data_IF_919085505390
#
_entry.id   IF_919085505390
#
_cell.length_a   1.000
_cell.length_b   1.000
_cell.length_c   1.000
_cell.angle_alpha   90.00
_cell.angle_beta   90.00
_cell.angle_gamma   90.00
#
_symmetry.space_group_name_H-M   'P 1'
#
loop_
_entity.id
_entity.type
_entity.pdbx_description
1 polymer ?
#
# COMPACT_ATOMS: atom_id res chain seq x y z
N UNK A 1 12.43 8.18 -8.98
CA UNK A 1 11.89 9.66 -9.34
C UNK A 1 12.62 10.38 -10.21
N UNK A 2 13.79 10.90 -8.99
CA UNK A 2 15.03 11.99 -9.88
C UNK A 2 15.11 11.83 -11.34
N UNK A 3 14.91 10.67 -12.22
CA UNK A 3 15.35 10.99 -13.84
C UNK A 3 13.70 11.43 -14.28
N UNK A 4 13.23 10.90 -13.95
CA UNK A 4 11.80 10.67 -14.81
C UNK A 4 10.73 12.21 -14.10
N UNK A 5 10.94 12.57 -12.75
CA UNK A 5 9.92 13.26 -12.45
C UNK A 5 8.35 13.30 -13.06
N UNK A 6 8.11 11.83 -12.13
CA UNK A 6 6.83 11.39 -12.48
C UNK A 6 5.54 12.61 -11.16
N UNK A 7 4.55 12.83 -12.05
CA UNK A 7 3.32 13.44 -11.73
C UNK A 7 2.81 12.73 -10.73
N UNK A 8 2.68 11.46 -11.67
CA UNK A 8 1.64 10.29 -10.41
C UNK A 8 2.46 8.61 -10.73
N UNK A 9 2.64 8.31 -9.40
CA UNK A 9 3.32 6.93 -9.12
C UNK A 9 1.89 5.84 -9.17
N UNK A 10 1.95 4.69 -9.96
CA UNK A 10 0.90 3.52 -9.42
C UNK A 10 1.82 2.30 -8.39
N UNK A 11 1.76 2.33 -7.59
CA UNK A 11 1.66 1.34 -6.30
C UNK A 11 1.22 0.53 -5.98
N UNK A 12 1.36 -0.99 -7.11
CA UNK A 12 1.05 -2.09 -7.08
C UNK A 12 1.79 -3.01 -6.02
N UNK A 13 0.93 -2.67 -4.74
CA UNK A 13 1.37 -2.89 -3.30
C UNK A 13 1.12 -5.11 -3.02
N UNK A 14 1.47 -5.20 -3.74
CA UNK A 14 1.17 -7.05 -3.55
C UNK A 14 1.89 -7.37 -2.41
N UNK A 15 1.37 -8.27 -1.40
CA UNK A 15 2.03 -8.99 -0.26
C UNK A 15 1.83 -9.96 -0.16
N UNK A 16 2.41 -10.92 -1.62
CA UNK A 16 3.34 -12.09 -2.06
C UNK A 16 4.34 -12.16 -1.22
N UNK A 17 5.00 -11.23 -0.39
CA UNK A 17 6.32 -11.41 -0.25
C UNK A 17 6.12 -11.65 1.36
N UNK A 18 5.16 -11.93 1.37
CA UNK A 18 4.99 -12.42 3.06
C UNK A 18 5.42 -13.58 2.98
N UNK A 19 5.62 -13.83 4.58
CA UNK A 19 6.70 -15.77 4.77
C UNK A 19 5.68 -16.59 4.46
N UNK A 20 3.55 -16.57 4.59
CA UNK A 20 3.40 -17.52 4.62
C UNK A 20 2.42 -17.31 2.99
N UNK A 21 2.66 -16.67 2.38
CA UNK A 21 2.52 -16.82 0.68
C UNK A 21 2.72 -18.10 -0.12
N UNK A 22 2.22 -18.53 -1.17
CA UNK A 22 2.59 -20.15 -1.47
C UNK A 22 3.38 -19.79 -2.80
N UNK A 23 3.61 -18.40 -3.39
CA UNK A 23 4.05 -17.95 -5.14
C UNK A 23 5.42 -17.19 -4.37
N UNK A 24 4.87 -16.69 -3.33
CA UNK A 24 6.00 -15.84 -3.00
C UNK A 24 7.64 -16.53 -2.91
N UNK A 25 9.05 -16.23 -2.81
CA UNK A 25 10.03 -16.25 -1.70
C UNK A 25 10.65 -15.44 -1.18
N UNK A 26 10.32 -14.56 -0.76
CA UNK A 26 11.54 -13.70 -0.10
C UNK A 26 10.74 -13.75 1.64
N UNK A 27 9.74 -14.49 2.07
CA UNK A 27 9.72 -14.79 3.10
C UNK A 27 10.05 -13.81 4.37
N UNK A 28 9.20 -12.48 4.04
CA UNK A 28 9.02 -11.31 4.74
C UNK A 28 7.94 -11.54 5.79
N UNK A 29 8.02 -11.02 6.97
CA UNK A 29 6.99 -11.17 8.20
C UNK A 29 5.97 -9.94 8.04
N UNK A 30 5.13 -9.63 8.50
CA UNK A 30 4.07 -8.87 8.26
C UNK A 30 4.61 -7.51 8.42
N UNK A 31 5.62 -7.10 9.48
CA UNK A 31 5.94 -5.89 10.28
C UNK A 31 7.44 -5.72 9.09
N UNK A 32 7.65 -6.82 8.16
CA UNK A 32 9.01 -6.21 7.15
C UNK A 32 8.06 -5.92 5.86
N UNK A 33 6.92 -6.20 5.87
CA UNK A 33 5.81 -5.71 4.74
C UNK A 33 5.33 -4.70 4.92
N UNK A 34 4.99 -4.12 6.12
CA UNK A 34 4.93 -3.34 6.69
C UNK A 34 5.87 -1.56 6.47
N UNK A 35 7.03 -2.05 6.92
CA UNK A 35 8.25 -1.55 6.79
C UNK A 35 8.14 -0.62 5.12
N UNK A 36 8.35 -2.06 4.30
CA UNK A 36 8.22 -1.89 2.62
C UNK A 36 7.07 -0.72 2.30
N UNK A 37 5.66 -0.65 2.76
CA UNK A 37 4.69 0.14 3.06
C UNK A 37 5.19 1.64 3.03
N UNK A 38 5.77 1.82 4.11
CA UNK A 38 6.24 3.28 4.71
C UNK A 38 7.45 3.59 4.18
N UNK A 39 7.84 3.08 3.69
CA UNK A 39 9.02 3.28 2.94
C UNK A 39 8.96 3.77 1.66
N UNK A 40 8.20 3.59 0.87
CA UNK A 40 6.95 3.62 -0.52
C UNK A 40 6.69 4.94 -0.31
N UNK A 41 5.59 4.84 0.61
CA UNK A 41 4.69 6.15 1.10
C UNK A 41 5.85 7.42 1.57
N UNK A 42 6.52 7.06 2.69
CA UNK A 42 7.53 8.17 3.01
C UNK A 42 8.51 8.96 1.45
N UNK A 43 8.28 8.45 0.74
CA UNK A 43 9.60 8.91 -0.54
C UNK A 43 8.40 9.60 -0.89
N UNK A 44 7.80 8.94 -1.58
CA UNK A 44 6.25 9.59 -2.63
C UNK A 44 5.75 10.78 -1.97
N UNK A 45 5.68 10.84 -0.69
CA UNK A 45 4.71 11.92 0.06
C UNK A 45 6.47 13.05 0.60
N UNK A 46 7.49 12.72 1.04
CA UNK A 46 8.49 13.41 1.43
C UNK A 46 9.69 13.95 0.39
N UNK A 47 9.79 12.94 -0.65
CA UNK A 47 10.46 13.41 -1.32
C UNK A 47 10.36 13.35 -3.06
N UNK A 48 9.01 13.57 -2.89
CA UNK A 48 8.57 14.08 -4.73
C UNK A 48 7.72 14.36 -4.87
N UNK A 49 6.72 14.99 -5.80
CA UNK A 49 5.56 16.16 -5.73
C UNK A 49 4.39 15.12 -6.42
N UNK A 50 5.00 14.02 -6.60
CA UNK A 50 3.67 13.11 -7.72
C UNK A 50 2.64 13.06 -6.56
N UNK A 51 1.36 12.28 -6.85
CA UNK A 51 0.85 11.98 -6.56
C UNK A 51 1.00 10.13 -6.45
N UNK A 52 0.08 9.31 -5.75
CA UNK A 52 0.29 8.08 -5.62
C UNK A 52 -1.10 7.25 -5.64
N UNK A 53 -1.16 6.30 -6.65
CA UNK A 53 -2.14 5.27 -6.82
C UNK A 53 -1.93 4.26 -6.33
N UNK A 54 -2.56 3.79 -5.01
CA UNK A 54 -2.41 2.05 -4.58
C UNK A 54 -3.41 0.99 -5.35
N UNK A 55 -2.96 0.34 -5.54
CA UNK A 55 -3.42 -0.92 -6.34
C UNK A 55 -3.31 -1.86 -5.42
N UNK A 56 -4.00 -2.93 -5.81
CA UNK A 56 -3.72 -4.42 -4.85
C UNK A 56 -3.13 -5.20 -5.75
N UNK A 57 -2.05 -5.24 -5.37
CA UNK A 57 -1.24 -6.83 -5.91
C UNK A 57 -1.28 -8.24 -5.39
N UNK A 58 -0.52 -9.11 -6.10
CA UNK A 58 -0.45 -10.49 -5.60
C UNK A 58 -0.89 -10.82 -3.82
N UNK A 59 -1.27 -11.80 -3.64
CA UNK A 59 -1.70 -11.97 -2.12
C UNK A 59 -2.50 -13.31 -2.18
N UNK A 60 -1.48 -14.63 -1.88
CA UNK A 60 -2.03 -16.01 -1.96
C UNK A 60 -1.11 -16.80 -0.71
N UNK A 61 -1.52 -15.98 0.15
CA UNK A 61 -1.31 -17.27 1.43
C UNK A 61 -1.88 -18.45 1.53
N UNK A 62 -1.32 -19.05 2.30
CA UNK A 62 -2.33 -20.34 2.90
C UNK A 62 -1.88 -20.11 4.83
N UNK A 63 -2.72 -19.67 5.23
CA UNK A 63 -4.44 -19.59 5.24
C UNK A 63 -4.38 -17.99 4.18
N UNK A 64 -5.86 -18.21 3.38
CA UNK A 64 -5.63 -16.76 2.88
C UNK A 64 -5.79 -15.63 3.55
N UNK A 65 -6.16 -15.43 5.21
CA UNK A 65 -6.97 -14.50 6.06
C UNK A 65 -5.38 -13.52 6.05
N UNK A 66 -4.28 -14.69 6.07
CA UNK A 66 -2.95 -13.85 5.93
C UNK A 66 -2.83 -12.62 5.23
N UNK A 67 -2.78 -13.02 3.62
CA UNK A 67 -3.07 -11.91 2.75
C UNK A 67 -4.22 -10.58 2.65
N UNK A 68 -5.02 -11.27 3.52
CA UNK A 68 -6.14 -10.10 3.23
C UNK A 68 -5.52 -8.99 4.74
N UNK A 69 -5.03 -9.60 5.87
CA UNK A 69 -4.62 -9.08 7.16
C UNK A 69 -3.83 -8.12 6.60
N UNK A 70 -2.52 -8.42 5.43
CA UNK A 70 -1.27 -7.71 4.73
C UNK A 70 -1.56 -7.12 3.59
N UNK A 71 -2.90 -7.23 3.30
CA UNK A 71 -3.63 -6.13 2.55
C UNK A 71 -4.42 -4.90 3.12
N UNK A 72 -4.78 -5.13 3.88
CA UNK A 72 -5.46 -4.42 5.09
C UNK A 72 -4.48 -3.48 5.69
N UNK A 73 -3.29 -3.65 6.09
CA UNK A 73 -1.86 -3.18 6.59
C UNK A 73 -1.70 -1.98 5.25
N UNK A 74 -1.79 -2.43 4.26
CA UNK A 74 -1.32 -1.49 3.12
C UNK A 74 -2.21 -0.14 3.22
N UNK A 75 -3.43 -0.53 3.07
CA UNK A 75 -4.20 1.18 3.28
C UNK A 75 -4.78 1.31 4.47
N UNK A 76 -3.96 0.55 5.41
CA UNK A 76 -3.91 1.57 6.91
C UNK A 76 -3.07 2.39 6.96
N UNK A 77 -1.81 1.94 6.35
CA UNK A 77 -0.02 2.14 6.40
C UNK A 77 -0.65 3.50 5.37
N UNK A 78 -0.67 3.37 4.32
CA UNK A 78 -1.37 4.63 3.56
C UNK A 78 -2.03 6.26 3.96
N UNK A 79 -3.14 5.49 4.71
CA UNK A 79 -4.00 6.62 5.44
C UNK A 79 -3.11 7.30 6.03
N UNK A 80 -2.22 6.47 7.26
CA UNK A 80 -1.69 6.73 8.28
C UNK A 80 -0.36 7.68 8.33
N UNK A 81 0.47 8.01 6.83
CA UNK A 81 1.21 8.38 6.04
C UNK A 81 0.79 9.25 5.55
N UNK A 82 -0.60 9.26 4.97
CA UNK A 82 -1.51 10.90 4.50
C UNK A 82 -1.73 11.67 5.74
N UNK A 83 -2.26 11.18 6.77
CA UNK A 83 -2.71 11.85 7.85
C UNK A 83 -1.36 12.81 8.34
N UNK A 84 -0.39 12.06 8.59
CA UNK A 84 1.19 12.75 8.96
C UNK A 84 1.11 13.51 7.89
N UNK A 85 1.11 13.63 6.64
CA UNK A 85 1.82 14.17 5.44
C UNK A 85 0.76 15.64 5.70
N UNK A 86 -0.60 15.64 5.97
CA UNK A 86 -1.71 17.14 6.44
C UNK A 86 -0.86 17.38 7.39
N UNK A 87 -0.32 17.22 7.87
CA UNK A 87 0.07 17.75 9.43
C UNK A 87 1.32 18.53 8.96
N UNK A 88 1.86 18.66 8.01
CA UNK A 88 2.94 19.02 7.52
C UNK A 88 3.08 20.07 6.84
N UNK A 89 1.95 20.26 5.83
CA UNK A 89 1.86 20.61 4.67
C UNK A 89 0.56 21.55 4.15
N UNK A 90 0.28 22.72 4.05
CA UNK A 90 -1.23 23.51 4.11
C UNK A 90 -1.27 22.78 1.99
N UNK A 91 -0.66 22.31 1.31
CA UNK A 91 -1.18 21.77 -0.05
C UNK A 91 -1.28 20.99 -0.01
N UNK A 92 -2.59 20.16 -0.26
CA UNK A 92 -2.23 18.17 -0.90
C UNK A 92 -1.91 18.35 -1.91
N UNK A 93 -0.75 17.83 -3.01
CA UNK A 93 -0.52 17.45 -4.00
C UNK A 93 -0.86 16.00 -4.07
N UNK A 94 -0.43 15.30 -3.20
CA UNK A 94 -0.67 13.68 -2.83
C UNK A 94 -1.81 13.28 -2.35
N UNK A 95 -2.59 12.78 -3.68
CA UNK A 95 -3.60 12.10 -3.43
C UNK A 95 -3.50 10.86 -3.51
N UNK A 96 -3.79 9.67 -2.95
CA UNK A 96 -3.73 8.67 -2.41
C UNK A 96 -4.97 8.07 -2.46
N UNK A 97 -5.23 7.73 -3.95
CA UNK A 97 -6.08 6.57 -4.77
C UNK A 97 -6.36 5.35 -4.20
N UNK A 98 -7.07 5.04 -3.37
CA UNK A 98 -7.43 3.80 -2.82
C UNK A 98 -8.23 3.17 -3.89
N UNK A 99 -7.71 2.02 -4.94
CA UNK A 99 -8.60 0.90 -5.54
C UNK A 99 -8.98 -0.03 -4.76
N UNK A 100 -9.72 -0.18 -3.75
CA UNK A 100 -10.44 -1.63 -3.24
C UNK A 100 -11.83 -0.75 -2.21
N UNK A 101 -12.87 -1.96 -2.21
CA UNK A 101 -13.62 -1.47 -1.30
C UNK A 101 -13.09 -2.36 -0.18
N UNK A 102 -13.46 -2.16 0.80
CA UNK A 102 -13.59 -3.02 1.97
C UNK A 102 -15.12 -3.43 2.40
N UNK A 103 -15.48 -4.47 2.28
CA UNK A 103 -16.99 -4.94 2.16
C UNK A 103 -17.29 -5.51 3.80
N UNK A 104 -17.79 -4.21 4.99
CA UNK A 104 -18.09 -4.76 6.06
C UNK A 104 -18.70 -5.38 6.37
N UNK A 105 -19.51 -6.35 5.24
CA UNK A 105 -20.19 -7.12 5.79
C UNK A 105 -19.51 -8.89 5.95
N UNK A 106 -18.79 -8.61 5.32
CA UNK A 106 -17.29 -10.01 5.01
C UNK A 106 -16.41 -9.66 5.45
N UNK A 107 -15.99 -8.49 5.71
CA UNK A 107 -14.36 -8.15 6.56
C UNK A 107 -13.63 -8.28 5.25
N UNK A 108 -14.04 -8.02 3.81
CA UNK A 108 -12.53 -8.50 3.33
C UNK A 108 -12.53 -7.36 2.40
N UNK A 109 -11.54 -7.16 1.54
CA UNK A 109 -10.99 -6.38 0.70
C UNK A 109 -11.64 -6.37 -1.02
N UNK A 110 -12.63 -5.80 -1.50
CA UNK A 110 -12.78 -6.44 -3.06
C UNK A 110 -12.41 -5.12 -3.84
N UNK A 111 -11.81 -6.09 -4.80
CA UNK A 111 -11.44 -5.27 -6.13
C UNK A 111 -12.82 -4.38 -7.09
N UNK A 112 -12.19 -3.28 -6.97
CA UNK A 112 -13.11 -2.19 -7.81
C UNK A 112 -13.61 -2.92 -9.48
N UNK A 113 -14.40 -3.78 -9.26
CA UNK A 113 -14.87 -4.49 -10.98
C UNK A 113 -16.49 -3.75 -11.18
#
# INVERSE_FOLDING_TARGET
MEKHNPDLVFFQAGVDALLEDRLGRLALTRAGLQRRNNMVFDYVLHKSDAGIVVCMGGGYADPITKSVDAHADVYIDANLAIARHREKTEELKATVILCCEFDERTQSVVPFI
#
